data_IF_971552666491
#
_entry.id   IF_971552666491
#
_cell.length_a   1.000
_cell.length_b   1.000
_cell.length_c   1.000
_cell.angle_alpha   90.00
_cell.angle_beta   90.00
_cell.angle_gamma   90.00
#
_symmetry.space_group_name_H-M   'P 1'
#
loop_
_entity.id
_entity.type
_entity.pdbx_description
1 polymer ?
#
# COMPACT_ATOMS: atom_id res chain seq x y z
N UNK A 1 -5.15 2.88 -19.93
CA UNK A 1 -4.65 1.96 -18.64
C UNK A 1 -3.45 1.37 -18.46
N UNK A 2 -3.63 0.21 -19.75
CA UNK A 2 -2.22 -0.84 -19.68
C UNK A 2 -0.99 -0.10 -20.15
N UNK A 3 -1.12 0.69 -21.13
CA UNK A 3 0.11 1.57 -21.60
C UNK A 3 0.36 2.69 -20.45
N UNK A 4 -0.40 3.38 -20.03
CA UNK A 4 0.23 4.92 -18.97
C UNK A 4 0.59 3.52 -17.82
N UNK A 5 0.45 2.59 -17.45
CA UNK A 5 0.62 1.96 -16.20
C UNK A 5 2.31 1.71 -16.40
N UNK A 6 2.26 0.74 -17.73
CA UNK A 6 3.62 0.30 -18.21
C UNK A 6 4.90 1.62 -18.32
N UNK A 7 4.07 2.85 -18.60
CA UNK A 7 5.03 3.98 -18.84
C UNK A 7 5.29 4.48 -17.56
N UNK A 8 4.88 4.44 -16.67
CA UNK A 8 4.99 4.80 -15.19
C UNK A 8 5.96 4.15 -14.81
N UNK A 9 5.91 2.72 -14.45
CA UNK A 9 6.60 1.69 -14.32
C UNK A 9 8.09 1.33 -14.88
N UNK A 10 7.68 2.14 -15.84
CA UNK A 10 9.31 1.81 -16.89
C UNK A 10 9.87 2.86 -16.15
N UNK A 11 9.39 4.40 -16.45
CA UNK A 11 9.58 5.79 -16.14
C UNK A 11 10.44 6.18 -14.73
N UNK A 12 9.66 5.37 -14.14
CA UNK A 12 9.98 5.41 -12.78
C UNK A 12 11.75 4.22 -12.18
N UNK A 13 11.83 3.17 -12.86
CA UNK A 13 12.72 2.24 -12.78
C UNK A 13 13.94 2.87 -13.57
N UNK A 14 14.21 3.41 -14.66
CA UNK A 14 15.17 3.83 -14.88
C UNK A 14 15.38 5.39 -15.20
N UNK A 15 14.59 6.23 -13.50
CA UNK A 15 14.33 7.21 -13.33
C UNK A 15 15.97 7.79 -12.81
N UNK A 16 16.64 8.54 -13.52
CA UNK A 16 17.92 9.06 -12.77
C UNK A 16 18.09 10.70 -12.44
N UNK A 17 18.60 11.55 -11.52
CA UNK A 17 18.51 12.76 -11.10
C UNK A 17 19.83 13.00 -10.97
N UNK A 18 20.44 14.29 -11.87
CA UNK A 18 21.99 14.65 -11.34
C UNK A 18 21.43 15.72 -10.10
N UNK A 19 20.31 15.74 -9.06
CA UNK A 19 20.33 17.01 -8.38
C UNK A 19 19.74 15.76 -6.90
N UNK A 20 20.81 15.83 -6.41
CA UNK A 20 20.74 15.17 -4.82
C UNK A 20 20.63 16.32 -3.88
N UNK A 21 19.91 16.08 -2.56
CA UNK A 21 18.78 15.25 -2.25
C UNK A 21 17.51 15.24 -3.33
N UNK A 22 16.60 13.85 -3.91
CA UNK A 22 15.16 14.24 -4.37
C UNK A 22 14.54 13.69 -3.96
N UNK A 23 13.32 13.83 -3.78
CA UNK A 23 12.23 13.03 -3.48
C UNK A 23 11.17 12.94 -4.52
N UNK A 24 10.98 11.54 -4.64
CA UNK A 24 9.71 10.78 -5.90
C UNK A 24 8.64 10.42 -5.01
N UNK A 25 7.74 10.87 -5.41
CA UNK A 25 6.39 10.25 -5.13
C UNK A 25 5.85 9.13 -6.33
N UNK A 26 5.44 8.18 -6.29
CA UNK A 26 4.65 7.42 -7.04
C UNK A 26 3.50 6.47 -6.79
N UNK A 27 2.46 7.17 -7.05
CA UNK A 27 1.50 6.85 -6.43
C UNK A 27 0.89 5.56 -7.90
N UNK A 28 0.47 4.19 -7.69
CA UNK A 28 0.23 3.78 -8.44
C UNK A 28 -0.81 2.86 -8.25
N UNK A 29 -2.25 2.91 -9.33
CA UNK A 29 -3.68 2.07 -9.13
C UNK A 29 -3.31 0.57 -8.54
N UNK A 30 -2.40 0.36 -8.84
CA UNK A 30 -2.20 -1.76 -9.04
C UNK A 30 -1.72 -2.06 -7.63
N UNK A 31 -3.10 -3.07 -7.49
CA UNK A 31 -3.34 -4.05 -7.96
C UNK A 31 -4.45 -4.06 -8.51
N UNK A 32 -5.76 -2.55 -8.31
CA UNK A 32 -6.86 -1.90 -8.28
C UNK A 32 -7.42 -2.23 -9.51
N UNK A 33 -8.93 -2.61 -9.49
CA UNK A 33 -9.38 -2.89 -10.88
C UNK A 33 -9.48 -2.08 -11.69
N UNK A 34 -9.54 -1.86 -12.97
CA UNK A 34 -9.71 -3.14 -13.68
C UNK A 34 -8.26 -3.76 -13.58
N UNK A 35 -8.99 -5.42 -13.86
CA UNK A 35 -7.39 -6.22 -13.88
C UNK A 35 -6.63 -6.55 -15.27
N UNK A 36 -5.94 -5.60 -15.94
CA UNK A 36 -5.35 -5.51 -17.15
C UNK A 36 -3.98 -5.76 -17.62
N UNK A 37 -3.89 -6.64 -16.52
CA UNK A 37 -2.31 -7.41 -16.18
C UNK A 37 -2.74 -8.84 -16.10
N UNK A 38 -2.25 -10.02 -16.77
CA UNK A 38 -2.31 -11.43 -16.14
C UNK A 38 -0.99 -11.11 -15.38
N UNK A 39 -0.80 -12.94 -14.35
CA UNK A 39 0.87 -13.15 -13.48
C UNK A 39 2.11 -12.51 -14.45
N UNK A 40 2.31 -12.74 -15.68
CA UNK A 40 3.57 -12.67 -16.51
C UNK A 40 3.08 -11.11 -17.48
N UNK A 41 2.53 -9.82 -17.23
CA UNK A 41 2.47 -8.71 -17.34
C UNK A 41 1.81 -8.47 -19.11
N UNK A 42 1.22 -9.75 -19.09
CA UNK A 42 0.58 -9.67 -20.64
C UNK A 42 -0.70 -9.00 -20.46
N UNK A 43 -1.77 -8.19 -21.24
CA UNK A 43 -2.49 -7.77 -21.39
C UNK A 43 -3.63 -8.32 -21.47
N UNK A 44 -4.50 -8.35 -20.56
CA UNK A 44 -5.72 -8.92 -20.69
C UNK A 44 -6.95 -8.28 -21.77
N UNK A 45 -7.41 -9.08 -22.58
CA UNK A 45 -8.09 -8.69 -23.07
C UNK A 45 -9.85 -8.09 -22.84
N UNK A 46 -9.94 -9.08 -21.89
CA UNK A 46 -11.58 -9.46 -21.78
C UNK A 46 -11.63 -8.52 -20.11
N UNK A 47 -11.32 -7.21 -20.27
CA UNK A 47 -11.01 -6.75 -19.01
C UNK A 47 -12.78 -6.15 -18.51
N UNK A 48 -13.55 -7.32 -17.78
CA UNK A 48 -14.72 -6.90 -17.52
C UNK A 48 -14.56 -5.66 -16.49
N UNK A 49 -15.11 -4.62 -16.67
CA UNK A 49 -15.70 -3.46 -15.81
C UNK A 49 -16.65 -3.63 -14.81
N UNK A 50 -16.74 -3.51 -13.82
CA UNK A 50 -17.34 -4.20 -12.87
C UNK A 50 -18.20 -5.29 -12.52
N UNK A 51 -17.13 -6.59 -12.53
CA UNK A 51 -17.46 -7.50 -11.94
C UNK A 51 -17.78 -7.84 -10.77
N UNK A 52 -18.48 -8.57 -10.39
CA UNK A 52 -19.17 -8.72 -8.87
C UNK A 52 -18.28 -9.38 -8.26
N UNK A 53 -17.84 -8.42 -7.47
CA UNK A 53 -16.82 -8.54 -6.11
C UNK A 53 -16.87 -10.03 -5.39
N UNK A 54 -17.76 -10.68 -5.42
CA UNK A 54 -18.29 -11.96 -4.85
C UNK A 54 -17.95 -12.85 -6.21
N UNK A 55 -17.63 -12.79 -7.10
CA UNK A 55 -17.22 -13.66 -8.55
C UNK A 55 -15.81 -14.43 -8.10
N UNK A 56 -15.83 -15.79 -7.99
CA UNK A 56 -14.41 -16.29 -8.23
C UNK A 56 -13.42 -15.79 -8.87
N UNK A 57 -13.96 -15.40 -10.47
CA UNK A 57 -12.80 -15.16 -11.50
C UNK A 57 -12.44 -13.42 -11.12
N UNK A 58 -13.03 -12.96 -10.15
CA UNK A 58 -12.76 -11.06 -9.50
C UNK A 58 -11.16 -11.95 -8.62
N UNK A 59 -11.77 -12.54 -8.06
CA UNK A 59 -10.41 -13.34 -7.26
C UNK A 59 -9.17 -13.74 -8.02
N UNK A 60 -9.88 -14.42 -8.87
CA UNK A 60 -8.43 -14.79 -9.75
C UNK A 60 -8.11 -14.13 -10.33
N UNK A 61 -8.56 -12.95 -11.59
CA UNK A 61 -7.87 -11.72 -11.43
C UNK A 61 -7.26 -10.96 -10.94
N UNK A 62 -7.47 -10.74 -9.75
CA UNK A 62 -6.79 -9.61 -8.68
C UNK A 62 -5.78 -10.32 -8.26
N UNK A 63 -5.67 -11.84 -8.18
CA UNK A 63 -4.48 -12.43 -7.94
C UNK A 63 -3.06 -12.78 -9.21
N UNK A 64 -3.93 -12.50 -10.19
CA UNK A 64 -2.80 -12.44 -11.57
C UNK A 64 -2.29 -11.26 -11.73
N UNK A 65 -3.00 -9.78 -11.38
CA UNK A 65 -2.29 -8.82 -11.16
C UNK A 65 -1.68 -8.29 -10.05
N UNK A 66 -1.95 -8.85 -8.94
CA UNK A 66 -0.99 -8.48 -7.69
C UNK A 66 0.68 -9.46 -7.81
N UNK A 67 0.15 -11.30 -8.65
CA UNK A 67 1.49 -11.17 -8.77
C UNK A 67 2.20 -10.08 -9.93
N UNK A 68 1.84 -9.61 -10.78
CA UNK A 68 2.89 -8.78 -11.91
C UNK A 68 3.06 -7.76 -10.63
N UNK A 69 2.22 -7.31 -9.54
CA UNK A 69 2.33 -5.79 -9.30
C UNK A 69 3.54 -6.02 -8.05
N UNK A 70 3.58 -7.30 -7.27
CA UNK A 70 4.55 -7.60 -6.97
C UNK A 70 6.02 -7.09 -7.67
N UNK A 71 5.93 -8.07 -8.30
CA UNK A 71 7.27 -8.45 -9.34
C UNK A 71 7.70 -6.84 -9.94
N UNK A 72 6.97 -6.25 -10.37
CA UNK A 72 7.65 -4.68 -11.21
C UNK A 72 7.39 -3.85 -9.36
N UNK A 73 7.12 -4.02 -8.60
CA UNK A 73 7.47 -3.26 -7.27
C UNK A 73 9.12 -3.62 -6.54
N UNK A 74 8.84 -5.17 -6.39
CA UNK A 74 10.73 -5.49 -6.17
C UNK A 74 11.56 -5.46 -7.46
N UNK A 75 11.25 -5.20 -8.42
CA UNK A 75 12.34 -4.76 -9.53
C UNK A 75 12.64 -3.50 -9.65
N UNK A 76 12.20 -2.89 -8.90
CA UNK A 76 12.03 -1.55 -9.52
C UNK A 76 12.77 -0.57 -7.92
N UNK A 77 12.66 -1.66 -6.92
CA UNK A 77 13.14 -1.16 -5.32
C UNK A 77 14.50 -1.89 -5.33
N UNK A 78 14.83 -2.75 -6.17
CA UNK A 78 16.24 -4.00 -6.54
C UNK A 78 16.89 -3.04 -7.23
N UNK A 79 16.43 -1.91 -8.09
CA UNK A 79 16.98 -1.22 -9.26
C UNK A 79 17.24 0.30 -8.45
N UNK A 80 16.22 0.84 -7.46
CA UNK A 80 16.71 1.48 -6.54
C UNK A 80 18.08 1.62 -5.65
N UNK A 81 17.96 0.31 -5.10
CA UNK A 81 19.07 0.10 -3.96
C UNK A 81 20.50 -0.60 -4.60
N UNK A 82 20.30 -0.78 -5.55
CA UNK A 82 21.83 -1.04 -6.66
C UNK A 82 22.35 -0.16 -7.43
N UNK A 83 21.23 1.03 -7.34
CA UNK A 83 22.00 2.18 -8.04
C UNK A 83 22.11 3.23 -6.46
N UNK A 84 22.00 3.27 -5.75
CA UNK A 84 22.07 3.98 -3.97
C UNK A 84 21.23 2.75 -2.98
N UNK A 85 22.47 2.05 -2.18
CA UNK A 85 21.83 1.20 -0.55
C UNK A 85 21.30 2.41 0.22
N UNK A 86 22.09 3.53 0.25
CA UNK A 86 21.78 4.66 1.12
C UNK A 86 20.19 5.70 1.06
N UNK A 87 19.46 5.21 -0.35
CA UNK A 87 18.15 5.20 -0.79
C UNK A 87 17.10 5.00 0.13
N UNK A 88 16.60 5.70 1.27
CA UNK A 88 15.28 5.60 2.13
C UNK A 88 13.74 5.11 1.29
N UNK A 89 13.22 3.90 1.34
CA UNK A 89 12.20 3.60 1.24
C UNK A 89 10.88 3.61 1.61
N UNK A 90 9.76 3.83 0.70
CA UNK A 90 8.69 3.89 1.68
C UNK A 90 7.55 2.94 1.15
N UNK A 91 7.07 2.07 0.74
CA UNK A 91 6.11 1.10 0.48
C UNK A 91 4.81 1.07 1.53
N UNK A 92 3.78 1.78 0.80
CA UNK A 92 2.49 2.06 1.44
C UNK A 92 1.08 1.75 0.17
N UNK A 93 0.39 0.89 0.87
CA UNK A 93 -0.82 0.80 0.57
C UNK A 93 -1.81 1.97 0.97
N UNK A 94 -2.82 2.26 0.14
CA UNK A 94 -3.77 3.66 0.64
C UNK A 94 -4.80 2.65 1.61
N UNK A 95 -4.93 1.45 1.72
CA UNK A 95 -6.28 0.58 2.23
C UNK A 95 -5.37 -0.81 2.29
N UNK A 96 -6.19 -1.42 3.09
CA UNK A 96 -6.55 -2.95 2.84
C UNK A 96 -7.60 -3.53 1.74
N UNK A 97 -7.40 -4.71 1.57
CA UNK A 97 -8.71 -5.95 1.43
C UNK A 97 -10.14 -5.58 1.43
N UNK A 98 -11.18 -4.74 0.38
CA UNK A 98 -12.32 -4.45 0.18
C UNK A 98 -12.82 -5.02 -0.29
N UNK A 99 -12.78 -6.59 -0.41
CA UNK A 99 -13.54 -7.41 -1.09
C UNK A 99 -15.01 -7.83 -0.63
N UNK A 100 -16.11 -7.58 -0.53
CA UNK A 100 -17.37 -7.94 0.21
C UNK A 100 -17.50 -7.20 1.58
N UNK A 101 -16.70 -6.30 1.89
CA UNK A 101 -16.96 -5.47 3.24
C UNK A 101 -18.35 -4.94 3.43
N UNK A 102 -19.13 -5.43 4.69
CA UNK A 102 -20.33 -5.00 4.62
C UNK A 102 -19.96 -3.91 5.47
N UNK A 103 -20.33 -2.12 5.06
CA UNK A 103 -19.46 -1.33 5.55
C UNK A 103 -20.30 -0.82 6.22
N UNK A 104 -22.09 -1.02 6.38
CA UNK A 104 -23.11 -0.59 7.44
C UNK A 104 -22.79 -1.11 8.89
N UNK A 105 -22.32 -2.87 8.58
CA UNK A 105 -22.20 -3.81 9.20
C UNK A 105 -21.15 -4.66 9.62
N UNK A 106 -19.76 -3.88 9.59
CA UNK A 106 -18.44 -4.62 9.48
C UNK A 106 -18.58 -5.90 10.65
N UNK A 107 -18.08 -6.62 9.94
CA UNK A 107 -17.76 -8.13 11.19
C UNK A 107 -16.26 -7.59 11.56
N UNK A 108 -15.74 -8.45 12.25
CA UNK A 108 -14.14 -8.23 12.65
C UNK A 108 -13.24 -8.53 11.90
N UNK A 109 -13.69 -9.51 10.78
CA UNK A 109 -12.87 -10.03 9.56
C UNK A 109 -12.75 -8.67 8.73
N UNK A 110 -13.98 -8.08 8.38
CA UNK A 110 -14.20 -6.92 7.41
C UNK A 110 -13.47 -5.67 7.93
N UNK A 111 -13.20 -5.82 9.42
CA UNK A 111 -12.62 -4.10 10.09
C UNK A 111 -11.18 -4.58 9.61
N UNK A 112 -10.57 -5.99 10.22
CA UNK A 112 -9.17 -6.50 10.10
C UNK A 112 -8.87 -6.07 8.61
N UNK A 113 -9.58 -6.73 7.69
CA UNK A 113 -9.20 -6.93 6.17
C UNK A 113 -9.05 -5.61 5.36
N UNK A 114 -9.73 -4.83 6.08
CA UNK A 114 -10.11 -3.39 5.34
C UNK A 114 -8.91 -2.33 5.89
N UNK A 115 -8.56 -2.85 6.93
CA UNK A 115 -7.66 -1.79 7.44
C UNK A 115 -6.27 -2.68 7.44
N UNK A 116 -5.87 -3.15 7.17
CA UNK A 116 -4.81 -4.40 7.05
C UNK A 116 -4.24 -3.56 5.76
N UNK A 117 -3.36 -2.50 6.17
CA UNK A 117 -2.67 -1.80 5.01
C UNK A 117 -1.32 -2.34 4.69
N UNK A 118 -1.07 -2.72 3.82
CA UNK A 118 0.82 -3.12 3.79
C UNK A 118 1.46 -1.82 3.50
N UNK A 119 2.40 -1.91 4.73
CA UNK A 119 3.72 -1.10 4.72
C UNK A 119 4.87 -1.62 5.22
N UNK A 120 5.97 -1.36 4.11
CA UNK A 120 7.61 -1.62 4.28
C UNK A 120 8.42 -0.63 4.13
N UNK A 121 8.83 -0.77 4.58
CA UNK A 121 10.24 0.60 4.63
C UNK A 121 11.67 -0.20 4.90
N UNK A 122 12.02 0.55 3.84
CA UNK A 122 13.88 0.94 3.68
C UNK A 122 14.71 2.41 4.68
N UNK A 123 15.16 1.99 5.83
CA UNK A 123 15.48 3.44 6.74
C UNK A 123 16.82 3.20 7.03
N UNK A 124 18.14 3.20 6.06
CA UNK A 124 19.14 2.73 6.21
C UNK A 124 19.59 3.50 7.22
N UNK A 125 20.78 3.36 8.48
CA UNK A 125 21.38 3.43 9.22
C UNK A 125 20.42 3.99 10.55
N UNK A 126 19.07 3.69 10.29
CA UNK A 126 18.41 4.10 11.20
C UNK A 126 17.02 3.53 11.05
N UNK A 127 17.33 1.73 11.19
CA UNK A 127 16.35 0.73 11.11
C UNK A 127 15.45 0.50 12.55
N UNK A 128 16.69 0.83 13.84
CA UNK A 128 15.78 0.90 15.15
C UNK A 128 14.85 1.80 15.13
N UNK A 129 14.51 3.07 14.19
CA UNK A 129 13.57 4.10 14.45
C UNK A 129 11.74 2.96 13.90
N UNK A 130 12.21 2.41 13.66
CA UNK A 130 10.68 1.47 13.12
C UNK A 130 10.34 0.56 13.77
N UNK A 131 9.00 0.19 14.38
CA UNK A 131 8.38 -0.10 15.54
C UNK A 131 7.84 -1.29 15.06
N UNK A 132 7.47 -2.32 15.56
CA UNK A 132 6.51 -3.38 14.42
C UNK A 132 5.60 -3.35 14.29
N UNK A 133 4.46 -2.01 15.52
CA UNK A 133 3.26 -1.56 15.50
C UNK A 133 3.10 -0.06 14.62
N UNK A 134 3.98 0.44 14.02
CA UNK A 134 3.97 1.66 12.81
C UNK A 134 2.66 1.69 12.58
N UNK A 135 1.86 2.56 12.51
CA UNK A 135 0.71 2.87 11.49
C UNK A 135 1.47 4.23 10.53
N UNK A 136 0.71 4.18 9.19
CA UNK A 136 1.03 4.76 8.26
C UNK A 136 0.40 6.45 8.44
N UNK A 137 0.11 6.48 9.77
CA UNK A 137 0.10 7.94 10.23
C UNK A 137 1.10 8.50 10.53
N UNK A 138 2.01 7.70 11.30
CA UNK A 138 3.36 8.10 11.80
C UNK A 138 4.58 7.87 10.96
N UNK A 139 4.36 7.54 10.01
CA UNK A 139 5.59 7.27 9.25
C UNK A 139 6.32 8.40 8.65
N UNK A 140 6.23 9.43 8.29
CA UNK A 140 6.78 10.71 7.83
C UNK A 140 7.24 10.82 8.97
N UNK A 141 6.44 11.22 10.52
CA UNK A 141 6.69 11.68 11.87
C UNK A 141 8.04 11.09 12.07
N UNK A 142 8.21 9.81 12.10
CA UNK A 142 9.75 8.92 12.31
C UNK A 142 10.51 9.05 11.17
N UNK A 143 10.43 9.28 9.73
CA UNK A 143 11.26 9.42 8.60
C UNK A 143 12.00 10.80 9.02
N UNK A 144 11.02 12.14 9.57
CA UNK A 144 11.55 13.40 9.76
C UNK A 144 12.43 13.45 10.88
N UNK A 145 11.80 13.07 12.20
CA UNK A 145 12.72 12.83 13.48
C UNK A 145 13.90 12.01 13.38
N UNK A 146 13.59 10.42 12.86
CA UNK A 146 14.93 9.84 12.24
C UNK A 146 16.52 10.62 11.22
N UNK A 147 16.07 10.99 10.31
CA UNK A 147 16.87 11.91 9.21
C UNK A 147 16.98 13.26 9.50
N UNK A 148 16.16 14.09 10.15
CA UNK A 148 16.61 15.59 10.06
C UNK A 148 16.60 16.42 11.36
N UNK A 149 16.50 15.17 12.94
CA UNK A 149 16.15 15.71 14.25
C UNK A 149 14.86 16.54 14.63
N UNK A 150 14.17 16.37 13.79
CA UNK A 150 12.17 17.08 13.71
C UNK A 150 12.20 16.07 15.41
N UNK A 151 11.19 17.25 16.12
CA UNK A 151 10.76 16.94 17.03
C UNK A 151 9.07 16.83 16.88
N UNK A 152 8.63 15.99 15.98
CA UNK A 152 7.02 15.67 15.62
C UNK A 152 7.28 14.45 16.69
N UNK A 153 5.61 15.10 17.70
CA UNK A 153 5.18 14.03 18.49
C UNK A 153 4.46 12.87 17.79
N UNK A 154 5.12 10.99 18.02
CA UNK A 154 3.81 10.20 17.57
C UNK A 154 3.25 10.34 18.46
N UNK A 155 1.89 9.79 17.03
CA UNK A 155 0.76 10.39 17.58
C UNK A 155 0.11 8.41 18.31
N UNK A 156 -0.56 8.37 18.69
CA UNK A 156 -1.52 6.98 19.41
C UNK A 156 -1.62 6.23 18.05
N UNK A 157 -1.29 4.87 18.08
CA UNK A 157 -2.03 3.55 17.34
C UNK A 157 -2.90 3.96 17.04
N UNK A 158 -4.04 4.70 16.13
CA UNK A 158 -5.52 4.26 16.01
C UNK A 158 -5.90 3.67 14.85
N UNK A 159 -6.88 2.91 14.83
CA UNK A 159 -7.84 2.53 13.39
C UNK A 159 -9.24 3.14 13.82
N UNK A 160 -9.61 3.87 12.40
CA UNK A 160 -10.71 4.62 12.49
C UNK A 160 -11.60 3.84 11.33
N UNK A 161 -12.98 3.42 11.76
CA UNK A 161 -13.50 2.77 11.01
C UNK A 161 -14.70 4.32 10.39
N UNK A 162 -14.76 4.04 9.47
CA UNK A 162 -16.43 4.64 8.84
C UNK A 162 -17.18 4.34 7.84
N UNK A 163 -18.35 5.04 7.96
CA UNK A 163 -19.81 4.34 6.87
C UNK A 163 -19.66 5.39 5.81
N UNK A 164 -19.52 4.04 5.09
CA UNK A 164 -19.37 4.94 3.32
C UNK A 164 -20.16 6.05 3.23
N UNK A 165 -22.18 5.64 3.69
CA UNK A 165 -22.97 6.95 3.30
C UNK A 165 -22.64 8.39 3.78
N UNK A 166 -21.87 7.99 5.45
CA UNK A 166 -21.45 9.32 5.64
C UNK A 166 -20.01 9.06 6.10
N UNK A 167 -19.16 9.19 5.73
CA UNK A 167 -17.92 9.69 5.77
C UNK A 167 -16.98 10.30 7.08
N UNK A 168 -18.31 11.01 7.53
CA UNK A 168 -17.60 12.00 8.70
C UNK A 168 -18.15 11.14 9.94
N UNK A 169 -18.92 10.38 10.00
CA UNK A 169 -19.28 10.00 11.05
C UNK A 169 -18.11 8.40 11.46
N UNK A 170 -17.65 8.34 12.42
CA UNK A 170 -16.30 7.52 12.36
C UNK A 170 -16.04 7.29 13.94
N UNK A 171 -15.90 5.61 13.60
CA UNK A 171 -15.65 5.30 14.67
C UNK A 171 -14.31 4.68 15.28
N UNK A 172 -13.60 4.79 16.30
CA UNK A 172 -12.52 4.24 16.99
C UNK A 172 -12.88 2.49 17.28
N UNK A 173 -11.80 1.90 16.07
CA UNK A 173 -12.29 0.50 16.45
C UNK A 173 -10.50 -0.07 17.02
N UNK A 174 -10.12 0.42 17.12
CA UNK A 174 -8.30 0.51 17.82
C UNK A 174 -8.28 -0.67 18.76
N UNK A 175 -9.13 -0.65 19.69
CA UNK A 175 -9.31 -1.85 20.98
C UNK A 175 -9.60 -3.77 20.53
N UNK A 176 -10.45 -3.30 19.38
CA UNK A 176 -11.23 -4.19 18.62
C UNK A 176 -10.03 -5.23 17.90
N UNK A 177 -9.20 -3.96 17.22
CA UNK A 177 -8.21 -4.59 16.34
C UNK A 177 -7.14 -4.94 17.29
N UNK A 178 -6.52 -4.27 17.90
CA UNK A 178 -5.55 -5.20 18.86
C UNK A 178 -5.90 -6.32 19.63
N UNK A 179 -7.12 -6.26 19.89
CA UNK A 179 -7.36 -7.84 20.66
C UNK A 179 -7.60 -8.95 19.86
N UNK A 180 -7.87 -8.51 19.03
CA UNK A 180 -8.10 -9.62 17.68
C UNK A 180 -6.87 -10.74 17.84
N UNK A 181 -7.33 -12.34 17.73
CA UNK A 181 -6.82 -13.10 17.24
C UNK A 181 -6.37 -13.18 15.58
N UNK A 182 -7.13 -12.40 14.79
CA UNK A 182 -6.18 -12.46 13.45
C UNK A 182 -5.40 -11.87 13.31
N UNK A 183 -4.70 -11.01 14.19
CA UNK A 183 -3.70 -10.06 13.41
C UNK A 183 -2.19 -10.90 14.42
N UNK A 184 -2.67 -12.28 14.24
CA UNK A 184 -1.33 -13.18 15.28
C UNK A 184 -0.91 -13.81 14.50
#
# INVERSE_FOLDING_TARGET
>A
NYHTVNCVLDTVKNFESDKEPFYMHMHIRLPHQPFIFDSEGNRVQDVQEGMDRFDERFKDRYLEQLIFTNSKTLEIIDSIQQRDPSTVIILMSDHGGRFGVDWENPSELDLYRALNNLLAVSFPGKESSITENLSTVNIFRVFFNSYFGADYEILDEKYIWYVSKNPLSQTDVTDLIKSSSLGK
#
